data_IF_526121633792
#
_entry.id   IF_526121633792
#
_cell.length_a   1.000
_cell.length_b   1.000
_cell.length_c   1.000
_cell.angle_alpha   90.00
_cell.angle_beta   90.00
_cell.angle_gamma   90.00
#
_symmetry.space_group_name_H-M   'P 1'
#
loop_
_entity.id
_entity.type
_entity.pdbx_description
1 polymer ?
#
# COMPACT_ATOMS: atom_id res chain seq x y z
N UNK A 1 -3.43 -2.64 20.68
CA UNK A 1 -2.66 -3.60 19.70
C UNK A 1 -3.85 -3.07 18.30
N UNK A 2 -3.17 -2.26 17.72
CA UNK A 2 -3.97 -1.72 16.00
C UNK A 2 -3.92 -3.18 15.50
N UNK A 3 -5.21 -3.55 15.08
CA UNK A 3 -5.24 -4.50 14.48
C UNK A 3 -6.18 -4.03 13.13
N UNK A 4 -5.50 -3.60 11.70
CA UNK A 4 -5.70 -3.47 10.33
C UNK A 4 -6.62 -5.04 10.25
N UNK A 5 -8.04 -5.07 10.65
CA UNK A 5 -8.32 -6.07 9.95
C UNK A 5 -8.93 -6.30 8.99
N UNK A 6 -8.65 -6.60 7.09
CA UNK A 6 -8.99 -6.93 6.41
C UNK A 6 -10.11 -8.36 6.72
N UNK A 7 -11.28 -8.02 6.37
CA UNK A 7 -12.17 -8.61 6.46
C UNK A 7 -13.21 -8.64 4.98
N UNK A 8 -12.75 -9.44 4.35
CA UNK A 8 -13.71 -10.03 3.31
C UNK A 8 -14.22 -11.03 3.55
N UNK A 9 -15.89 -11.49 2.96
CA UNK A 9 -16.10 -12.94 3.34
C UNK A 9 -15.33 -14.06 2.83
N UNK A 10 -15.09 -14.99 3.36
CA UNK A 10 -14.79 -16.10 3.46
C UNK A 10 -15.09 -16.26 1.62
N UNK A 11 -14.46 -17.15 0.70
CA UNK A 11 -14.71 -17.15 -0.34
C UNK A 11 -15.55 -19.30 -0.30
N UNK A 12 -16.33 -19.10 -1.04
CA UNK A 12 -17.10 -20.48 -1.38
C UNK A 12 -16.11 -21.30 -1.78
N UNK A 13 -16.24 -22.98 -1.55
CA UNK A 13 -15.23 -23.83 -2.16
C UNK A 13 -15.91 -23.83 -3.99
N UNK A 14 -14.28 -23.52 -3.95
CA UNK A 14 -14.70 -23.66 -6.07
C UNK A 14 -14.26 -21.66 -6.60
N UNK A 15 -14.19 -21.05 -5.51
CA UNK A 15 -13.54 -19.45 -6.56
C UNK A 15 -11.91 -19.40 -6.34
N UNK A 16 -11.50 -19.05 -7.92
CA UNK A 16 -10.27 -18.97 -8.25
C UNK A 16 -9.77 -17.52 -7.54
N UNK A 17 -8.54 -17.70 -6.43
CA UNK A 17 -7.35 -17.19 -6.58
C UNK A 17 -7.46 -16.06 -5.79
N UNK A 18 -8.11 -15.19 -5.43
CA UNK A 18 -7.21 -13.52 -4.99
C UNK A 18 -7.53 -13.63 -3.38
N UNK A 19 -8.33 -14.86 -2.45
CA UNK A 19 -9.14 -14.54 -1.63
C UNK A 19 -8.27 -14.96 -0.48
N UNK A 20 -7.43 -15.60 -0.50
CA UNK A 20 -6.76 -16.09 0.68
C UNK A 20 -5.36 -15.42 0.82
N UNK A 21 -5.41 -14.22 0.88
CA UNK A 21 -3.94 -13.10 0.61
C UNK A 21 -4.35 -11.98 1.24
N UNK A 22 -3.54 -11.59 2.45
CA UNK A 22 -3.70 -10.49 3.19
C UNK A 22 -2.28 -9.38 3.13
N UNK A 23 -2.31 -8.38 3.50
CA UNK A 23 -1.79 -7.32 3.71
C UNK A 23 -1.99 -7.07 5.36
N UNK A 24 -0.68 -6.78 6.37
CA UNK A 24 -1.39 -6.25 7.54
C UNK A 24 0.13 -5.46 8.01
N UNK A 25 0.20 -4.34 8.53
CA UNK A 25 0.54 -3.65 9.81
C UNK A 25 1.08 -4.29 10.90
N UNK A 26 1.92 -3.84 11.35
CA UNK A 26 2.19 -4.82 12.85
C UNK A 26 3.29 -4.09 13.18
N UNK A 27 3.39 -4.35 14.65
CA UNK A 27 5.08 -3.82 15.31
C UNK A 27 5.50 -5.23 15.30
N UNK A 28 7.29 -5.56 14.78
CA UNK A 28 7.81 -6.05 14.90
C UNK A 28 8.65 -6.44 15.75
N UNK A 29 9.42 -7.33 16.27
CA UNK A 29 10.47 -7.29 17.13
C UNK A 29 11.29 -8.44 16.84
N UNK A 30 12.37 -7.34 16.62
CA UNK A 30 13.37 -8.34 15.94
C UNK A 30 14.48 -7.97 17.04
N UNK A 31 15.11 -8.73 17.80
CA UNK A 31 16.13 -8.62 18.60
C UNK A 31 15.55 -7.42 19.64
N UNK A 32 16.64 -6.36 19.90
CA UNK A 32 16.23 -5.33 20.79
C UNK A 32 15.64 -4.00 19.64
N UNK A 33 15.45 -4.72 18.74
CA UNK A 33 14.97 -3.24 17.94
C UNK A 33 13.04 -3.73 17.33
N UNK A 34 12.52 -2.74 17.20
CA UNK A 34 11.03 -2.67 17.05
C UNK A 34 10.60 -1.71 15.85
N UNK A 35 10.14 -2.47 14.75
CA UNK A 35 9.90 -2.24 13.43
C UNK A 35 8.41 -2.11 13.19
N UNK A 36 7.54 -0.79 12.74
CA UNK A 36 6.54 -0.81 12.14
C UNK A 36 6.78 -1.71 10.63
N UNK A 37 6.04 -2.50 10.44
CA UNK A 37 5.98 -3.93 9.30
C UNK A 37 4.85 -4.37 8.63
N UNK A 38 4.76 -4.40 7.37
CA UNK A 38 4.10 -4.76 6.98
C UNK A 38 3.78 -6.49 6.35
N UNK A 39 3.22 -7.41 6.62
CA UNK A 39 3.36 -8.76 5.51
C UNK A 39 2.35 -9.10 5.25
N UNK A 40 3.11 -10.11 3.95
CA UNK A 40 2.49 -10.21 3.18
C UNK A 40 2.08 -12.02 3.31
N UNK A 41 0.60 -12.26 3.36
CA UNK A 41 0.56 -13.87 4.23
C UNK A 41 -0.20 -14.23 2.81
N UNK A 42 0.27 -15.74 2.58
CA UNK A 42 -0.59 -16.77 1.38
C UNK A 42 -0.97 -17.88 2.06
N UNK A 43 -1.58 -18.26 1.10
CA UNK A 43 -2.65 -19.53 1.63
C UNK A 43 -1.36 -20.95 2.40
N UNK A 44 -0.21 -20.90 2.29
CA UNK A 44 0.90 -21.65 2.74
C UNK A 44 2.09 -20.81 3.90
N UNK A 45 0.90 -19.44 4.35
CA UNK A 45 1.87 -18.77 5.32
C UNK A 45 2.48 -17.08 4.86
N UNK A 46 3.60 -16.98 5.69
CA UNK A 46 4.40 -16.19 5.01
C UNK A 46 5.00 -16.07 4.01
N UNK A 47 4.76 -14.69 2.88
CA UNK A 47 5.22 -14.61 2.16
C UNK A 47 6.36 -13.85 2.07
N UNK A 48 6.48 -12.63 2.60
CA UNK A 48 7.28 -11.48 2.83
C UNK A 48 6.90 -10.28 3.85
N UNK A 49 7.43 -9.99 3.99
CA UNK A 49 7.78 -8.58 5.49
C UNK A 49 8.49 -7.12 4.96
N UNK A 50 7.83 -6.42 5.16
CA UNK A 50 8.49 -5.11 4.86
C UNK A 50 8.23 -4.56 5.76
N UNK A 51 9.31 -3.51 6.39
CA UNK A 51 9.85 -2.91 7.20
C UNK A 51 9.53 -1.32 7.03
N UNK A 52 8.33 -0.57 7.33
CA UNK A 52 8.68 1.08 7.32
C UNK A 52 9.34 1.41 6.90
N UNK A 53 9.73 2.43 6.00
CA UNK A 53 11.26 2.80 5.89
C UNK A 53 10.85 4.43 5.99
N UNK A 54 10.04 4.96 6.11
CA UNK A 54 9.84 6.45 6.21
C UNK A 54 9.07 6.55 7.30
N UNK A 55 9.38 6.13 8.46
CA UNK A 55 8.74 6.89 9.61
C UNK A 55 7.67 8.60 9.88
N UNK A 56 6.45 7.98 10.84
CA UNK A 56 5.89 9.43 10.71
C UNK A 56 5.97 10.47 12.01
N UNK A 57 6.33 11.14 12.61
CA UNK A 57 6.35 11.71 13.77
C UNK A 57 6.57 10.58 15.40
N UNK A 58 6.02 11.00 15.82
CA UNK A 58 6.24 9.99 17.17
C UNK A 58 6.50 8.43 16.83
N UNK A 59 6.17 7.60 15.61
CA UNK A 59 7.00 6.32 15.75
C UNK A 59 8.31 6.42 15.50
N UNK A 60 9.38 7.29 15.04
CA UNK A 60 10.50 7.78 15.55
C UNK A 60 11.25 7.83 16.48
N UNK A 61 10.40 7.54 17.98
CA UNK A 61 10.48 7.61 19.13
C UNK A 61 10.47 6.15 19.61
N UNK A 62 9.58 5.12 18.68
CA UNK A 62 9.11 4.06 19.06
C UNK A 62 9.78 2.73 18.02
N UNK A 63 10.02 3.21 16.78
CA UNK A 63 10.87 2.26 15.73
C UNK A 63 11.75 2.58 15.65
N UNK A 64 12.81 1.88 14.84
CA UNK A 64 13.89 1.84 14.07
C UNK A 64 13.31 1.92 12.62
N UNK A 65 13.74 3.01 12.10
CA UNK A 65 14.37 2.89 10.61
C UNK A 65 13.67 1.33 9.74
N UNK A 66 12.98 1.10 8.87
CA UNK A 66 13.19 0.10 7.87
C UNK A 66 14.41 -0.14 6.94
N UNK A 67 14.72 -1.65 7.05
CA UNK A 67 15.78 -1.60 6.36
C UNK A 67 15.56 -3.21 5.14
N UNK A 68 14.46 -3.33 5.10
CA UNK A 68 13.61 -4.12 3.62
C UNK A 68 13.81 -3.29 3.04
N UNK A 69 14.42 -3.37 1.57
CA UNK A 69 14.09 -2.80 -0.05
C UNK A 69 12.80 -2.56 -0.12
N UNK A 70 12.63 -1.92 -0.97
CA UNK A 70 11.32 -2.19 -1.45
C UNK A 70 11.32 -3.23 -2.58
N UNK A 71 10.29 -4.11 -2.21
CA UNK A 71 10.45 -5.62 -3.41
C UNK A 71 8.92 -6.17 -3.78
N UNK A 72 8.94 -6.51 -4.80
CA UNK A 72 7.66 -6.61 -5.57
C UNK A 72 7.85 -8.89 -5.30
N UNK A 73 6.84 -9.21 -5.49
CA UNK A 73 6.36 -10.63 -5.10
C UNK A 73 5.20 -10.93 -6.29
N UNK A 74 5.52 -12.00 -6.96
CA UNK A 74 4.63 -12.48 -7.61
C UNK A 74 3.67 -13.26 -6.60
N UNK A 75 2.38 -13.72 -7.25
CA UNK A 75 1.67 -14.15 -6.44
C UNK A 75 0.72 -14.59 -7.53
N UNK A 76 0.81 -15.83 -7.79
CA UNK A 76 0.31 -16.79 -9.00
C UNK A 76 -0.10 -15.77 -10.28
N UNK A 77 0.58 -15.16 -10.88
CA UNK A 77 1.02 -14.43 -11.85
C UNK A 77 0.38 -12.74 -11.27
N UNK A 78 0.31 -12.23 -10.30
CA UNK A 78 0.40 -11.24 -9.73
C UNK A 78 1.20 -10.08 -8.96
N UNK A 79 1.95 -9.52 -9.53
CA UNK A 79 3.38 -9.08 -8.85
C UNK A 79 2.95 -7.43 -7.87
N UNK A 80 2.57 -7.64 -6.58
CA UNK A 80 2.23 -7.28 -5.38
C UNK A 80 3.25 -6.12 -4.92
N UNK A 81 3.81 -5.04 -4.47
CA UNK A 81 4.07 -4.22 -3.58
C UNK A 81 3.63 -4.23 -2.34
N UNK A 82 4.83 -3.87 -1.36
CA UNK A 82 4.61 -2.75 -0.16
C UNK A 82 4.67 -1.49 0.01
N UNK A 83 4.05 -0.99 0.78
CA UNK A 83 4.10 0.93 1.11
C UNK A 83 3.20 0.46 2.49
N UNK A 84 3.32 1.64 3.57
CA UNK A 84 3.22 1.36 4.83
C UNK A 84 2.71 3.03 5.33
N UNK A 85 1.74 3.63 5.07
CA UNK A 85 1.33 4.82 5.31
C UNK A 85 1.82 5.96 4.93
N UNK A 86 2.85 6.66 5.60
CA UNK A 86 3.81 7.99 5.43
C UNK A 86 4.73 7.71 4.12
N UNK A 87 4.63 6.18 3.82
CA UNK A 87 5.81 6.37 2.61
C UNK A 87 4.83 6.54 1.14
N UNK A 88 3.96 6.95 1.15
CA UNK A 88 3.10 7.29 0.30
C UNK A 88 3.54 8.88 -0.09
N UNK A 89 3.85 9.62 0.88
CA UNK A 89 4.63 11.19 0.32
C UNK A 89 5.74 11.12 -0.27
N UNK A 90 6.34 10.24 -0.42
CA UNK A 90 8.04 9.67 -0.91
C UNK A 90 7.13 9.24 -2.49
N UNK A 91 7.65 9.63 -3.78
CA UNK A 91 7.04 8.72 -5.16
C UNK A 91 8.10 8.04 -5.12
N UNK A 92 9.29 8.04 -4.96
CA UNK A 92 10.59 7.07 -5.07
C UNK A 92 10.18 5.74 -4.42
N UNK A 93 9.21 5.84 -3.57
CA UNK A 93 8.30 4.56 -3.13
C UNK A 93 7.84 3.86 -4.04
N UNK A 94 6.68 4.34 -4.38
CA UNK A 94 5.49 3.89 -5.50
C UNK A 94 6.37 3.96 -6.93
N UNK A 95 7.50 4.67 -7.06
CA UNK A 95 8.12 4.58 -8.79
C UNK A 95 9.20 3.24 -8.39
N UNK A 96 9.36 3.12 -7.51
CA UNK A 96 10.55 1.95 -7.27
C UNK A 96 9.81 0.29 -7.12
N UNK A 97 8.57 0.51 -6.92
CA UNK A 97 8.39 -0.67 -6.50
C UNK A 97 7.13 -0.97 -8.42
N UNK A 98 6.87 -0.05 -8.94
CA UNK A 98 6.86 0.50 -10.23
C UNK A 98 7.50 -0.55 -10.72
N UNK A 99 8.69 -0.02 -11.61
CA UNK A 99 10.32 -0.21 -12.00
C UNK A 99 10.71 -1.32 -11.36
N UNK A 100 10.31 -2.63 -10.44
CA UNK A 100 10.34 -3.59 -10.48
C UNK A 100 9.48 -4.37 -10.84
N UNK A 101 8.33 -4.34 -11.25
CA UNK A 101 7.19 -4.64 -11.68
C UNK A 101 5.78 -4.59 -11.02
N UNK A 102 5.65 -4.13 -9.92
CA UNK A 102 4.41 -4.22 -9.35
C UNK A 102 2.93 -3.95 -10.23
N UNK A 103 2.02 -4.65 -10.24
CA UNK A 103 1.08 -4.58 -10.89
C UNK A 103 -0.41 -3.94 -9.98
N UNK A 104 0.25 -4.14 -8.53
CA UNK A 104 -0.57 -3.44 -7.32
C UNK A 104 0.29 -2.59 -6.30
N UNK A 105 -0.02 -2.15 -5.44
CA UNK A 105 0.33 -1.42 -4.10
C UNK A 105 -0.66 -1.65 -3.54
N UNK A 106 -0.01 -2.46 -2.43
CA UNK A 106 -0.71 -2.37 -0.71
C UNK A 106 -0.21 -2.23 0.08
N UNK A 107 -1.31 -0.96 0.90
CA UNK A 107 -0.97 0.14 1.49
C UNK A 107 -1.78 0.07 2.58
N UNK A 108 -1.16 -1.01 4.00
CA UNK A 108 -1.65 -0.48 5.22
C UNK A 108 -1.25 1.02 5.92
N UNK A 109 -2.62 1.34 6.48
CA UNK A 109 -2.20 2.69 6.80
C UNK A 109 -3.22 3.11 8.21
N UNK A 110 -2.66 4.35 9.08
CA UNK A 110 -3.08 4.85 10.00
C UNK A 110 -3.11 6.33 9.52
N UNK A 111 -3.95 7.15 8.53
CA UNK A 111 -3.77 8.37 8.28
C UNK A 111 -4.07 8.84 8.74
N UNK A 112 -3.94 10.29 9.42
CA UNK A 112 -4.58 11.64 10.29
C UNK A 112 -4.04 12.79 9.39
N UNK A 113 -3.31 12.75 7.93
CA UNK A 113 -3.70 13.72 7.07
C UNK A 113 -4.07 13.79 5.76
N UNK A 114 -5.18 14.28 5.66
CA UNK A 114 -5.99 14.73 4.54
C UNK A 114 -5.57 13.96 3.04
N UNK A 115 -4.42 14.47 3.28
CA UNK A 115 -3.44 14.47 1.61
C UNK A 115 -3.41 13.32 0.59
N UNK A 116 -3.12 12.01 1.34
CA UNK A 116 -2.89 10.50 0.84
C UNK A 116 -4.11 10.03 -0.40
N UNK A 117 -5.69 10.12 0.03
CA UNK A 117 -6.12 9.83 -0.94
C UNK A 117 -5.88 10.42 -2.23
N UNK A 118 -5.85 11.68 -2.27
CA UNK A 118 -5.65 12.54 -3.47
C UNK A 118 -4.42 11.77 -4.02
N UNK A 119 -3.06 12.30 -3.42
CA UNK A 119 -2.07 11.37 -3.67
C UNK A 119 -1.68 10.19 -4.08
N UNK A 120 -2.38 9.87 -3.54
CA UNK A 120 -2.36 8.00 -4.50
C UNK A 120 -2.71 7.81 -5.59
N UNK A 121 -3.80 8.56 -6.52
CA UNK A 121 -4.65 8.43 -7.66
C UNK A 121 -3.01 9.18 -8.18
N UNK A 122 -2.69 10.02 -7.91
CA UNK A 122 -1.27 10.09 -9.01
C UNK A 122 0.04 9.70 -8.80
N UNK A 123 0.24 9.18 -7.77
CA UNK A 123 1.58 7.56 -7.86
C UNK A 123 0.44 6.80 -8.72
N UNK A 124 -0.75 6.14 -8.43
CA UNK A 124 -1.52 5.02 -9.63
C UNK A 124 -1.15 5.47 -11.17
N UNK A 125 -1.23 6.91 -11.56
CA UNK A 125 -1.32 7.34 -13.02
C UNK A 125 0.31 7.63 -12.92
N UNK A 126 0.95 8.10 -12.64
CA UNK A 126 2.40 8.58 -12.96
C UNK A 126 3.31 6.89 -12.78
N UNK A 127 2.91 5.78 -12.46
CA UNK A 127 3.42 4.17 -12.54
C UNK A 127 2.79 3.57 -12.91
N UNK A 128 1.87 3.76 -13.10
CA UNK A 128 0.66 2.93 -14.44
C UNK A 128 0.26 0.97 -12.90
N UNK A 129 -0.42 1.42 -12.24
CA UNK A 129 -0.07 0.96 -11.23
C UNK A 129 -1.33 0.53 -10.43
N UNK A 130 -2.26 0.06 -10.05
CA UNK A 130 -3.73 -0.03 -8.88
C UNK A 130 -2.58 0.34 -7.10
N UNK A 131 -3.59 0.68 -6.75
CA UNK A 131 -3.21 1.00 -5.12
C UNK A 131 -4.36 0.48 -4.71
N UNK A 132 -4.10 -0.57 -3.20
CA UNK A 132 -5.43 -0.42 -2.50
C UNK A 132 -4.45 -0.06 -1.06
N UNK A 133 -5.35 0.98 -0.55
CA UNK A 133 -5.53 1.53 0.82
C UNK A 133 -6.23 1.20 2.01
N UNK A 134 -5.94 0.66 2.97
CA UNK A 134 -6.30 0.18 3.91
C UNK A 134 -6.49 1.39 5.17
N UNK A 135 -7.03 1.96 5.45
CA UNK A 135 -7.07 2.92 6.40
C UNK A 135 -7.74 2.68 7.73
N UNK A 136 -7.36 3.05 8.90
CA UNK A 136 -8.19 3.35 9.86
C UNK A 136 -9.09 4.35 10.22
N UNK A 137 -10.39 4.02 10.84
CA UNK A 137 -11.10 5.10 11.54
C UNK A 137 -11.51 5.24 12.56
N UNK A 138 -11.76 6.37 13.09
CA UNK A 138 -12.41 6.32 14.27
C UNK A 138 -10.73 7.19 15.15
N UNK A 139 -10.78 7.37 16.66
CA UNK A 139 -10.24 8.02 17.46
C UNK A 139 -9.27 7.42 18.49
N UNK A 140 -7.79 7.69 18.65
CA UNK A 140 -6.96 6.81 19.38
C UNK A 140 -6.34 8.29 20.22
N UNK A 141 -6.24 8.58 21.84
CA UNK A 141 -5.39 9.01 22.29
C UNK A 141 -4.84 8.26 23.44
N UNK A 142 -3.15 7.98 22.47
CA UNK A 142 -2.24 7.30 23.00
C UNK A 142 -1.53 8.63 24.11
N UNK A 143 -1.07 10.04 24.11
CA UNK A 143 -1.16 11.19 24.76
C UNK A 143 -2.41 11.86 25.18
N UNK A 144 -2.57 12.01 26.82
CA UNK A 144 -3.55 12.75 27.27
C UNK A 144 -3.70 13.65 26.79
N UNK A 145 -4.82 14.41 26.22
CA UNK A 145 -5.30 15.50 25.90
C UNK A 145 -4.35 16.11 23.74
N UNK A 146 -4.14 14.67 23.93
CA UNK A 146 -3.49 14.68 22.01
C UNK A 146 -4.31 13.76 21.15
N UNK A 147 -5.71 13.87 21.09
CA UNK A 147 -6.55 12.86 20.42
C UNK A 147 -5.75 12.85 18.63
N UNK A 148 -5.47 11.62 18.25
CA UNK A 148 -5.30 11.07 16.91
C UNK A 148 -6.87 10.83 16.15
N UNK A 149 -7.11 11.66 15.23
CA UNK A 149 -8.38 11.12 14.45
C UNK A 149 -8.21 10.60 13.10
N UNK A 150 -8.35 9.81 12.89
CA UNK A 150 -8.18 8.98 11.44
C UNK A 150 -9.26 9.40 10.50
N UNK A 151 -8.73 9.35 9.97
CA UNK A 151 -8.96 10.07 8.02
C UNK A 151 -10.16 8.93 7.65
N UNK A 152 -10.34 7.20 7.65
CA UNK A 152 -10.80 6.51 7.02
C UNK A 152 -10.68 6.72 5.69
N UNK A 153 -11.31 6.92 4.61
CA UNK A 153 -11.26 6.78 3.20
C UNK A 153 -10.41 5.57 2.76
N UNK A 154 -10.58 4.04 3.23
CA UNK A 154 -10.00 3.71 1.97
C UNK A 154 -10.26 3.51 0.67
N UNK A 155 -9.20 2.91 0.03
CA UNK A 155 -9.81 3.43 -1.26
C UNK A 155 -8.70 2.58 -2.19
N UNK A 156 -9.62 2.10 -3.09
CA UNK A 156 -9.30 1.60 -4.36
C UNK A 156 -8.83 2.41 -5.44
N UNK A 157 -7.81 2.40 -5.96
CA UNK A 157 -7.03 3.09 -7.43
C UNK A 157 -6.84 2.48 -8.55
N UNK A 158 -7.13 3.24 -9.77
CA UNK A 158 -6.76 2.39 -10.52
C UNK A 158 -5.15 2.88 -11.46
N UNK A 159 -4.73 2.41 -12.69
CA UNK A 159 -3.41 2.71 -12.94
C UNK A 159 -3.53 4.18 -13.98
N UNK A 160 -4.57 4.32 -14.24
CA UNK A 160 -5.31 5.80 -14.90
C UNK A 160 -5.55 7.07 -13.86
N UNK A 161 -5.55 6.64 -13.15
CA UNK A 161 -5.59 7.52 -11.52
C UNK A 161 -7.47 7.76 -11.12
N UNK A 162 -8.27 6.90 -11.89
CA UNK A 162 -9.68 6.80 -11.11
C UNK A 162 -9.64 6.06 -9.55
N UNK A 163 -10.35 6.66 -9.64
CA UNK A 163 -10.94 6.17 -7.83
C UNK A 163 -11.94 4.82 -8.18
N UNK A 164 -11.64 3.67 -8.01
CA UNK A 164 -12.65 2.09 -8.43
C UNK A 164 -13.47 2.58 -7.09
N UNK A 165 -13.15 2.96 -5.77
CA UNK A 165 -13.82 2.28 -4.83
C UNK A 165 -13.13 3.24 -3.68
N UNK A 166 -14.29 4.25 -2.95
CA UNK A 166 -13.60 4.68 -1.81
C UNK A 166 -14.95 4.04 -0.55
N UNK A 167 -14.20 3.82 0.75
CA UNK A 167 -15.27 3.74 1.84
C UNK A 167 -15.26 4.97 2.60
N UNK A 168 -16.16 5.07 3.58
CA UNK A 168 -17.03 5.97 4.30
C UNK A 168 -15.04 6.69 5.33
N UNK A 169 -15.64 7.68 6.16
CA UNK A 169 -14.87 8.18 6.86
C UNK A 169 -14.67 7.58 8.39
N UNK A 170 -15.81 7.08 8.48
CA UNK A 170 -16.59 6.99 10.08
C UNK A 170 -16.68 5.29 9.60
N UNK A 171 -17.33 4.82 9.05
CA UNK A 171 -17.98 3.35 8.98
C UNK A 171 -16.59 1.68 8.62
N UNK A 172 -16.90 0.98 9.18
CA UNK A 172 -16.03 -0.73 8.93
C UNK A 172 -16.76 -0.32 8.04
N UNK A 173 -16.06 -0.96 6.79
CA UNK A 173 -16.37 -1.23 5.11
C UNK A 173 -15.17 -2.21 4.55
N UNK A 174 -15.81 -3.48 4.28
CA UNK A 174 -14.84 -4.47 3.22
C UNK A 174 -15.67 -4.19 1.59
N UNK A 175 -14.71 -4.29 0.98
CA UNK A 175 -15.08 -4.12 -0.63
C UNK A 175 -14.41 -5.07 -1.33
N UNK A 176 -14.99 -5.84 -2.50
CA UNK A 176 -14.47 -6.38 -3.03
C UNK A 176 -14.46 -6.19 -4.72
N UNK A 177 -13.36 -5.65 -5.05
CA UNK A 177 -13.94 -5.14 -6.87
C UNK A 177 -12.78 -5.82 -7.65
N UNK A 178 -13.16 -6.66 -8.92
CA UNK A 178 -12.55 -7.35 -9.76
C UNK A 178 -11.92 -6.12 -10.63
N UNK A 179 -10.38 -6.41 -10.86
CA UNK A 179 -9.59 -5.94 -11.82
C UNK A 179 -9.09 -6.70 -13.08
N UNK A 180 -8.55 -5.85 -14.10
CA UNK A 180 -7.78 -6.48 -14.67
C UNK A 180 -6.06 -5.40 -14.42
N UNK A 181 -5.51 -6.86 -14.35
CA UNK A 181 -4.66 -6.60 -14.01
C UNK A 181 -3.47 -5.96 -15.46
N UNK A 182 -3.61 -6.21 -16.19
CA UNK A 182 -2.97 -6.11 -17.62
C UNK A 182 -3.20 -4.42 -17.88
N UNK A 183 -4.56 -3.62 -17.26
CA UNK A 183 -4.06 -2.20 -17.64
C UNK A 183 -2.74 -1.88 -16.68
N UNK A 184 -2.65 -2.29 -15.59
CA UNK A 184 -1.01 -1.94 -15.04
C UNK A 184 0.16 -2.32 -15.23
N UNK A 185 0.02 -3.03 -16.42
CA UNK A 185 1.55 -3.57 -16.86
C UNK A 185 1.64 -2.98 -18.63
N UNK A 186 0.02 -2.17 -18.99
CA UNK A 186 0.47 -1.50 -20.41
C UNK A 186 1.12 -0.16 -19.39
N UNK A 187 2.19 0.42 -19.73
CA UNK A 187 2.96 1.54 -19.63
C UNK A 187 2.60 2.35 -21.24
N UNK A 188 2.49 2.22 -21.89
CA UNK A 188 2.35 2.78 -22.76
C UNK A 188 1.18 3.85 -23.11
N UNK A 189 1.03 5.15 -22.86
CA UNK A 189 -0.17 6.43 -23.03
C UNK A 189 -0.33 6.75 -24.31
N UNK A 190 0.43 6.53 -25.34
CA UNK A 190 0.18 6.47 -26.65
C UNK A 190 0.77 5.40 -27.44
N UNK A 191 0.69 5.40 -28.79
CA UNK A 191 1.86 4.79 -29.68
C UNK A 191 3.13 5.23 -29.56
N UNK A 192 4.00 6.12 -29.43
CA UNK A 192 5.13 6.74 -29.14
C UNK A 192 5.87 7.30 -28.06
N UNK A 193 4.56 7.28 -26.40
CA UNK A 193 5.09 7.45 -25.56
C UNK A 193 4.94 6.36 -24.99
N UNK A 194 6.08 6.14 -23.60
CA UNK A 194 5.62 4.62 -22.79
C UNK A 194 6.55 5.72 -21.60
N UNK A 195 5.67 6.00 -20.58
CA UNK A 195 6.22 6.32 -19.27
C UNK A 195 7.24 5.65 -18.82
N UNK A 196 7.67 4.40 -19.18
CA UNK A 196 9.07 3.73 -18.28
C UNK A 196 10.39 3.82 -19.34
N UNK A 197 9.90 3.79 -20.96
CA UNK A 197 11.16 3.72 -21.90
C UNK A 197 11.54 5.31 -21.97
N UNK A 198 10.62 6.52 -21.82
CA UNK A 198 10.73 7.60 -22.01
C UNK A 198 11.74 8.35 -20.82
N UNK A 199 12.09 7.46 -19.72
CA UNK A 199 12.23 8.30 -18.26
C UNK A 199 13.84 8.32 -19.08
N UNK A 200 14.53 9.18 -18.23
CA UNK A 200 15.91 9.49 -18.52
C UNK A 200 16.92 9.70 -16.69
N UNK A 201 16.98 8.47 -16.80
CA UNK A 201 17.63 8.22 -15.37
C UNK A 201 18.70 9.08 -15.02
N UNK A 202 19.66 9.19 -16.05
CA UNK A 202 20.59 9.56 -16.77
C UNK A 202 20.79 11.41 -15.97
N UNK A 203 19.67 12.00 -15.91
CA UNK A 203 19.24 13.40 -15.60
C UNK A 203 18.35 13.79 -14.18
N UNK A 204 18.35 12.11 -13.50
CA UNK A 204 17.84 12.36 -12.53
C UNK A 204 18.71 12.20 -10.90
N UNK A 205 19.88 12.07 -11.46
CA UNK A 205 21.27 12.23 -10.46
C UNK A 205 20.68 13.61 -9.61
N UNK A 206 20.46 13.17 -8.39
CA UNK A 206 20.74 14.27 -6.98
C UNK A 206 21.94 14.09 -6.13
#
# INVERSE_FOLDING_TARGET
HARAKWLGPMPKKGDSCMTKRATCAVAEKSGARAYNSAMLIGPNGLIAVYRKAHLFSDEKNLFSKGNTPFEVHDIGGVRIGMMICFDWFFPEAARTLALKGADIICHPSNLVLPYCPAAMLTRCLENRVFAITANRIGTEERVKGKPLKFIGQSQIAAPDGKVLYRASEAKEEARVITIDVEKARNKNLNELNNIFKDRRPELYKG
#
